data_IF_553772144848
#
_entry.id   IF_553772144848
#
_cell.length_a   1.000
_cell.length_b   1.000
_cell.length_c   1.000
_cell.angle_alpha   90.00
_cell.angle_beta   90.00
_cell.angle_gamma   90.00
#
_symmetry.space_group_name_H-M   'P 1'
#
loop_
_entity.id
_entity.type
_entity.pdbx_description
1 polymer ?
#
# COMPACT_ATOMS: atom_id res chain seq x y z
N UNK A 1 26.32 7.30 35.95
CA UNK A 1 26.54 8.06 35.02
C UNK A 1 25.60 8.39 33.58
N UNK A 2 25.51 9.55 33.03
CA UNK A 2 24.50 9.41 31.78
C UNK A 2 25.41 9.92 30.60
N UNK A 3 24.80 9.04 29.63
CA UNK A 3 25.85 9.14 28.36
C UNK A 3 24.74 9.19 26.88
N UNK A 4 24.72 10.97 26.80
CA UNK A 4 23.90 11.21 25.33
C UNK A 4 24.85 11.37 24.24
N UNK A 5 23.94 10.90 23.05
CA UNK A 5 24.64 11.56 21.66
C UNK A 5 24.68 12.57 21.39
N UNK A 6 25.75 12.93 20.63
CA UNK A 6 25.79 14.46 20.25
C UNK A 6 24.36 15.41 19.15
N UNK A 7 23.57 14.21 18.73
CA UNK A 7 22.57 14.79 18.06
C UNK A 7 21.60 15.57 18.95
N UNK A 8 21.62 15.17 20.46
CA UNK A 8 20.99 15.96 21.25
C UNK A 8 21.00 17.19 21.17
N UNK A 9 21.82 17.50 20.67
CA UNK A 9 22.23 19.62 20.95
C UNK A 9 21.91 19.98 19.43
N UNK A 10 21.66 19.38 18.41
CA UNK A 10 21.53 19.76 17.03
C UNK A 10 20.03 20.33 16.87
N UNK A 11 19.27 19.99 17.89
CA UNK A 11 17.82 20.71 17.20
C UNK A 11 17.09 20.68 18.96
N UNK A 12 16.83 21.94 19.34
CA UNK A 12 16.37 22.61 20.07
C UNK A 12 14.99 21.56 21.13
N UNK A 13 14.12 20.97 20.22
CA UNK A 13 13.20 19.83 21.05
C UNK A 13 14.43 18.84 21.93
N UNK A 14 15.31 18.38 21.03
CA UNK A 14 16.06 17.35 21.65
C UNK A 14 16.69 17.55 22.59
N UNK A 15 17.25 19.04 22.36
CA UNK A 15 18.15 19.70 23.71
C UNK A 15 17.25 19.75 25.09
N UNK A 16 16.08 20.49 25.09
CA UNK A 16 14.94 20.04 26.17
C UNK A 16 15.27 18.72 26.20
N UNK A 17 15.05 17.58 25.58
CA UNK A 17 14.69 16.47 26.30
C UNK A 17 16.10 15.99 27.41
N UNK A 18 17.33 16.44 26.57
CA UNK A 18 18.46 15.75 27.33
C UNK A 18 18.47 16.24 28.70
N UNK A 19 18.26 18.20 28.59
CA UNK A 19 18.19 19.10 30.02
C UNK A 19 17.08 18.06 31.01
N UNK A 20 15.72 17.38 30.53
CA UNK A 20 15.00 16.80 31.17
C UNK A 20 15.51 15.46 31.35
N UNK A 21 16.24 14.87 30.69
CA UNK A 21 16.37 13.59 30.75
C UNK A 21 17.67 13.62 32.56
N UNK A 22 18.62 14.57 31.83
CA UNK A 22 19.44 14.77 32.63
C UNK A 22 18.84 14.69 34.13
N UNK A 23 18.06 15.75 34.58
CA UNK A 23 17.29 15.85 36.16
C UNK A 23 16.34 14.39 36.19
N UNK A 24 16.01 13.88 35.86
CA UNK A 24 14.98 12.61 35.91
C UNK A 24 16.07 11.36 36.25
N UNK A 25 17.20 11.31 35.51
CA UNK A 25 17.60 10.14 35.83
C UNK A 25 19.02 10.44 36.37
N UNK A 26 19.48 11.51 36.33
CA UNK A 26 20.63 11.96 37.52
C UNK A 26 20.78 12.02 38.62
N UNK A 27 21.93 11.28 39.57
CA UNK A 27 21.69 11.83 41.10
C UNK A 27 22.26 13.04 41.63
N UNK A 28 21.49 13.71 42.50
CA UNK A 28 21.87 15.18 42.52
C UNK A 28 23.62 14.92 43.29
N UNK A 29 23.98 16.16 43.50
CA UNK A 29 25.52 15.92 44.03
C UNK A 29 25.13 16.13 45.75
N UNK A 30 25.76 15.32 46.14
CA UNK A 30 25.59 14.68 47.68
C UNK A 30 24.54 14.14 48.42
N UNK A 31 23.30 13.58 47.56
CA UNK A 31 22.40 12.56 47.73
C UNK A 31 22.52 11.98 49.12
N UNK A 32 22.09 11.82 50.05
CA UNK A 32 22.36 11.10 51.22
C UNK A 32 22.33 9.60 51.11
N UNK A 33 21.74 9.00 49.97
CA UNK A 33 21.46 7.46 49.32
C UNK A 33 22.78 7.24 48.51
N UNK A 34 23.74 8.26 47.87
CA UNK A 34 24.64 7.80 46.82
C UNK A 34 25.66 7.18 47.67
N UNK A 35 25.76 6.25 46.15
CA UNK A 35 27.47 5.45 46.50
C UNK A 35 28.50 6.13 46.31
N UNK A 36 30.14 5.94 46.51
CA UNK A 36 30.99 6.96 46.11
C UNK A 36 31.53 6.56 44.47
N UNK A 37 30.69 5.28 44.27
CA UNK A 37 31.30 4.86 42.71
C UNK A 37 30.47 4.83 41.86
N UNK A 38 31.04 4.47 40.88
CA UNK A 38 29.95 4.54 39.33
C UNK A 38 29.55 3.09 39.02
N UNK A 39 28.73 1.99 38.98
CA UNK A 39 28.53 1.02 38.62
C UNK A 39 27.76 0.93 37.59
N UNK A 40 27.04 1.98 37.00
CA UNK A 40 26.28 1.78 36.12
C UNK A 40 26.26 3.33 34.94
N UNK A 41 25.88 2.70 33.68
CA UNK A 41 26.13 3.51 32.78
C UNK A 41 24.68 3.82 31.85
N UNK A 42 24.14 4.98 31.86
CA UNK A 42 22.69 5.32 31.20
C UNK A 42 23.03 5.43 29.75
N UNK A 43 22.62 5.07 28.62
CA UNK A 43 23.18 5.87 27.44
C UNK A 43 22.15 5.57 26.33
N UNK A 44 21.69 7.51 26.08
CA UNK A 44 20.83 7.84 25.18
C UNK A 44 21.29 7.84 24.11
N UNK A 45 20.37 6.79 22.98
CA UNK A 45 21.10 6.93 21.32
C UNK A 45 19.55 7.82 20.81
N UNK A 46 20.45 8.93 19.58
CA UNK A 46 19.15 8.76 18.68
C UNK A 46 18.90 7.91 17.43
N UNK A 47 18.13 7.52 17.23
CA UNK A 47 18.10 6.79 15.92
C UNK A 47 16.48 6.94 15.50
N UNK A 48 16.05 6.69 14.08
CA UNK A 48 15.00 6.76 13.29
C UNK A 48 13.76 7.89 14.32
N UNK A 49 14.53 8.99 14.47
CA UNK A 49 13.93 9.87 15.64
C UNK A 49 13.20 9.69 16.67
N UNK A 50 13.99 8.50 17.31
CA UNK A 50 13.67 7.93 18.37
C UNK A 50 14.89 7.83 19.46
N UNK A 51 14.08 8.01 20.72
CA UNK A 51 15.48 7.88 21.71
C UNK A 51 15.73 6.55 22.40
N UNK A 52 16.70 5.80 21.95
CA UNK A 52 16.95 4.26 22.11
C UNK A 52 17.69 4.30 23.91
N UNK A 53 17.03 3.77 24.92
CA UNK A 53 17.61 3.88 26.34
C UNK A 53 18.46 2.43 26.39
N UNK A 54 19.55 2.59 26.87
CA UNK A 54 20.37 1.20 27.51
C UNK A 54 20.27 1.62 29.08
N UNK A 55 21.24 0.41 29.19
CA UNK A 55 21.51 0.28 30.34
C UNK A 55 22.96 -0.43 30.63
N UNK A 56 23.99 -0.07 31.01
CA UNK A 56 25.53 -1.17 31.30
C UNK A 56 25.83 -0.66 32.42
N UNK A 57 26.39 -2.16 32.81
CA UNK A 57 27.32 -2.16 33.98
C UNK A 57 29.03 -1.76 33.57
N UNK A 58 29.27 -1.61 34.46
CA UNK A 58 30.94 -1.77 34.50
C UNK A 58 31.80 -2.71 34.74
N UNK A 59 32.00 -3.11 34.10
CA UNK A 59 32.74 -4.66 34.87
C UNK A 59 34.03 -4.49 35.38
N UNK A 60 35.19 -3.90 34.63
CA UNK A 60 36.47 -3.30 34.71
C UNK A 60 36.85 -2.11 34.72
N UNK A 61 38.18 -1.68 35.31
CA UNK A 61 38.38 -0.16 35.39
C UNK A 61 39.14 -0.04 33.42
N UNK A 62 39.21 -1.40 32.81
CA UNK A 62 39.66 -0.74 31.42
C UNK A 62 38.59 -0.46 30.38
N UNK A 63 37.03 -0.45 31.13
CA UNK A 63 36.09 0.22 30.25
C UNK A 63 35.12 -1.10 29.60
N UNK A 64 35.68 -2.29 30.16
CA UNK A 64 34.69 -3.45 29.75
C UNK A 64 33.46 -2.69 30.17
N UNK A 65 32.18 -2.97 29.10
CA UNK A 65 30.84 -2.81 28.99
C UNK A 65 29.81 -4.11 29.17
N UNK A 66 29.19 -4.48 30.25
CA UNK A 66 27.86 -5.41 30.27
C UNK A 66 26.64 -4.86 30.51
N UNK A 67 25.65 -5.32 29.12
CA UNK A 67 24.58 -4.63 28.97
C UNK A 67 23.62 -5.06 30.34
N UNK A 68 23.42 -4.72 31.25
CA UNK A 68 22.37 -5.52 31.82
C UNK A 68 20.61 -4.96 31.82
N UNK A 69 20.58 -3.91 31.34
CA UNK A 69 18.96 -3.26 30.94
C UNK A 69 18.55 -2.67 32.05
N UNK A 70 17.57 -2.34 31.77
CA UNK A 70 16.01 -2.18 31.35
C UNK A 70 16.28 -1.42 29.78
N UNK A 71 15.82 -2.09 29.10
CA UNK A 71 16.30 -1.62 27.35
C UNK A 71 14.48 -1.29 27.18
N UNK A 72 14.77 0.17 26.06
CA UNK A 72 13.43 0.75 25.81
C UNK A 72 13.40 1.82 24.95
N UNK A 73 12.90 2.36 23.85
CA UNK A 73 12.63 3.16 22.95
C UNK A 73 11.82 3.85 23.33
N UNK A 74 11.78 5.78 23.53
CA UNK A 74 10.95 6.66 23.32
C UNK A 74 10.86 6.93 22.48
N UNK A 75 9.78 7.63 21.96
CA UNK A 75 9.04 8.13 20.86
C UNK A 75 8.39 9.39 21.38
N UNK A 76 8.83 10.57 21.02
CA UNK A 76 8.42 12.09 21.98
C UNK A 76 7.45 12.25 20.56
N UNK A 77 6.09 12.36 21.73
CA UNK A 77 4.85 12.53 21.00
C UNK A 77 4.21 14.60 20.76
N UNK A 78 4.29 15.00 22.11
CA UNK A 78 4.24 16.11 21.82
C UNK A 78 4.97 16.99 22.96
N UNK A 79 5.17 18.33 23.19
CA UNK A 79 6.06 18.74 24.29
C UNK A 79 4.85 20.21 24.60
N UNK A 80 4.75 20.10 25.98
CA UNK A 80 3.61 20.96 26.38
C UNK A 80 4.32 22.42 26.77
N UNK A 81 3.78 23.64 27.10
CA UNK A 81 4.53 24.39 28.02
C UNK A 81 4.70 24.84 29.09
N UNK A 82 3.31 23.91 29.61
CA UNK A 82 3.30 23.49 31.21
C UNK A 82 3.00 21.96 31.69
N UNK A 83 3.12 21.87 33.15
CA UNK A 83 3.17 20.83 33.85
C UNK A 83 1.28 20.45 33.12
N UNK A 84 1.70 19.10 32.79
CA UNK A 84 0.36 18.53 32.57
C UNK A 84 -0.53 18.95 31.42
N UNK A 85 0.03 20.13 31.01
CA UNK A 85 -1.28 20.93 30.02
C UNK A 85 -0.68 22.31 29.74
N UNK A 86 -1.41 23.08 29.07
CA UNK A 86 -1.10 23.93 28.27
C UNK A 86 -0.37 23.76 26.57
N UNK A 87 -0.48 24.60 26.11
CA UNK A 87 -0.52 25.21 24.56
C UNK A 87 1.06 24.03 24.09
N UNK A 88 0.70 23.69 23.11
CA UNK A 88 1.43 22.38 22.40
C UNK A 88 2.86 23.14 21.76
N UNK A 89 3.84 23.19 22.67
CA UNK A 89 4.57 23.99 21.75
C UNK A 89 5.91 23.03 20.74
N UNK A 90 6.13 22.15 20.61
CA UNK A 90 6.25 20.81 19.45
C UNK A 90 5.06 20.24 19.33
N UNK A 91 5.28 19.07 17.95
CA UNK A 91 4.44 18.30 17.69
C UNK A 91 5.18 17.29 16.92
N UNK A 92 5.50 15.92 17.39
CA UNK A 92 6.20 14.86 16.11
C UNK A 92 5.49 14.82 15.08
N UNK A 93 5.62 15.25 13.40
CA UNK A 93 4.85 14.67 12.31
C UNK A 93 5.31 13.69 11.99
N UNK A 94 6.25 12.57 12.36
CA UNK A 94 6.16 11.38 12.25
C UNK A 94 5.81 10.37 13.73
N UNK A 95 4.67 10.79 14.41
CA UNK A 95 4.95 9.94 15.14
C UNK A 95 3.07 9.39 14.70
N UNK A 96 2.82 8.15 14.74
CA UNK A 96 1.57 7.82 14.41
C UNK A 96 0.97 6.60 15.82
N UNK A 97 -0.36 6.85 16.23
CA UNK A 97 -0.77 6.35 17.59
C UNK A 97 -1.07 5.23 17.25
N UNK A 98 -0.36 3.99 17.70
CA UNK A 98 -0.66 2.80 17.58
C UNK A 98 -2.51 2.28 17.48
N UNK A 99 -3.15 2.95 18.37
CA UNK A 99 -4.81 3.26 17.79
C UNK A 99 -5.00 3.33 16.59
N UNK A 100 -4.51 4.46 16.19
CA UNK A 100 -4.40 4.79 14.70
C UNK A 100 -3.80 4.04 13.65
N UNK A 101 -2.98 3.34 13.67
CA UNK A 101 -2.66 2.17 12.82
C UNK A 101 -3.14 0.80 12.61
N UNK A 102 -3.73 0.29 13.70
CA UNK A 102 -4.65 -0.96 14.13
C UNK A 102 -5.86 -0.40 13.43
N UNK A 103 -6.15 1.13 13.46
CA UNK A 103 -7.92 1.47 13.07
C UNK A 103 -7.63 1.35 11.54
N UNK A 104 -6.32 1.73 10.76
CA UNK A 104 -5.79 1.94 9.39
C UNK A 104 -6.07 0.56 8.89
N UNK A 105 -5.47 -0.59 9.81
CA UNK A 105 -5.50 -1.83 9.33
C UNK A 105 -6.80 -2.23 9.09
N UNK A 106 -7.20 -2.31 10.71
CA UNK A 106 -9.27 -2.83 10.40
C UNK A 106 -9.80 -2.19 9.02
N UNK A 107 -9.57 -0.71 8.62
CA UNK A 107 -10.25 0.07 7.64
C UNK A 107 -9.93 -1.04 6.61
N UNK A 108 -8.66 -1.17 6.30
CA UNK A 108 -8.44 -1.70 4.98
C UNK A 108 -8.86 -3.28 4.99
N UNK A 109 -8.85 -3.77 6.17
CA UNK A 109 -9.49 -4.82 5.92
C UNK A 109 -10.98 -4.59 5.79
N UNK A 110 -12.38 -4.21 6.46
CA UNK A 110 -13.33 -4.12 6.38
C UNK A 110 -13.76 -3.96 4.96
N UNK A 111 -13.11 -3.01 4.19
CA UNK A 111 -13.53 -3.00 2.51
C UNK A 111 -13.51 -4.38 1.49
N UNK A 112 -13.16 -5.61 2.30
CA UNK A 112 -13.20 -7.31 1.81
C UNK A 112 -14.22 -7.38 0.70
N UNK A 113 -15.47 -7.20 1.49
CA UNK A 113 -16.77 -7.51 0.63
C UNK A 113 -16.83 -6.20 -0.39
N UNK A 114 -17.19 -5.25 0.12
CA UNK A 114 -17.39 -4.13 -1.09
C UNK A 114 -15.90 -4.21 -2.62
N UNK A 115 -14.66 -4.71 -1.97
CA UNK A 115 -14.20 -4.97 -3.07
C UNK A 115 -14.90 -6.40 -3.70
N UNK A 116 -15.10 -7.41 -3.37
CA UNK A 116 -15.43 -8.59 -4.31
C UNK A 116 -17.23 -8.40 -5.29
N UNK A 117 -17.95 -7.37 -4.54
CA UNK A 117 -19.27 -6.89 -5.11
C UNK A 117 -18.55 -6.00 -6.60
N UNK A 118 -17.44 -4.95 -5.90
CA UNK A 118 -16.66 -4.10 -7.41
C UNK A 118 -16.64 -4.72 -8.01
N UNK A 119 -15.69 -5.84 -7.69
CA UNK A 119 -14.64 -6.65 -8.83
C UNK A 119 -15.71 -7.91 -9.54
N UNK A 120 -16.94 -8.51 -8.65
CA UNK A 120 -18.09 -9.02 -9.55
C UNK A 120 -18.78 -7.83 -10.90
N UNK A 121 -19.03 -6.45 -10.15
CA UNK A 121 -19.58 -5.78 -11.52
C UNK A 121 -19.06 -5.48 -12.49
N UNK A 122 -17.33 -5.19 -12.19
CA UNK A 122 -16.38 -4.67 -13.39
C UNK A 122 -16.09 -6.12 -14.16
N UNK A 123 -16.13 -7.07 -13.63
CA UNK A 123 -15.60 -8.38 -14.68
C UNK A 123 -17.30 -8.51 -15.88
N UNK A 124 -18.29 -8.44 -14.82
CA UNK A 124 -19.36 -8.03 -15.54
C UNK A 124 -19.75 -7.74 -16.72
N UNK A 125 -19.16 -6.35 -16.52
CA UNK A 125 -18.65 -4.92 -17.41
C UNK A 125 -17.78 -4.93 -18.40
N UNK A 126 -16.80 -6.06 -18.13
CA UNK A 126 -15.51 -6.00 -19.11
C UNK A 126 -15.89 -7.46 -19.55
N UNK A 127 -16.75 -8.80 -19.19
CA UNK A 127 -16.70 -9.61 -19.71
C UNK A 127 -17.00 -9.95 -21.03
N UNK A 128 -15.99 -10.18 -22.55
CA UNK A 128 -16.61 -10.31 -23.49
C UNK A 128 -17.84 -11.10 -23.99
N UNK A 129 -18.31 -10.41 -24.94
CA UNK A 129 -19.59 -11.54 -25.24
C UNK A 129 -19.01 -12.93 -26.02
N UNK A 130 -18.01 -13.10 -26.97
CA UNK A 130 -17.59 -14.22 -27.30
C UNK A 130 -15.88 -14.10 -26.56
N UNK A 131 -15.78 -15.73 -26.39
CA UNK A 131 -14.62 -15.82 -25.61
C UNK A 131 -13.38 -15.69 -26.86
N UNK A 132 -13.71 -15.91 -27.81
CA UNK A 132 -12.99 -15.53 -28.98
C UNK A 132 -13.43 -15.21 -30.27
N UNK A 133 -12.70 -13.71 -30.38
CA UNK A 133 -13.76 -12.71 -31.54
C UNK A 133 -13.56 -13.13 -32.82
N UNK A 134 -12.21 -14.02 -32.96
CA UNK A 134 -10.95 -14.16 -33.88
C UNK A 134 -11.53 -15.68 -35.05
N UNK A 135 -12.64 -16.27 -34.12
CA UNK A 135 -12.54 -17.53 -34.85
C UNK A 135 -13.74 -17.16 -35.43
N UNK A 136 -13.46 -16.92 -36.97
CA UNK A 136 -14.59 -16.88 -38.37
C UNK A 136 -14.74 -18.23 -38.26
N UNK A 137 -15.91 -18.55 -38.19
CA UNK A 137 -17.27 -20.20 -38.46
C UNK A 137 -17.19 -20.90 -37.53
N UNK A 138 -17.78 -21.32 -36.64
CA UNK A 138 -18.54 -22.28 -35.76
C UNK A 138 -19.08 -23.00 -37.26
N UNK A 139 -19.33 -22.45 -38.14
CA UNK A 139 -19.87 -22.77 -39.30
C UNK A 139 -18.82 -23.99 -40.55
N UNK A 140 -17.83 -23.91 -39.74
CA UNK A 140 -16.66 -24.54 -40.64
C UNK A 140 -17.58 -26.27 -40.15
N UNK A 141 -17.54 -26.57 -38.92
CA UNK A 141 -17.67 -27.51 -38.50
C UNK A 141 -18.79 -28.21 -38.59
N UNK A 142 -19.82 -26.99 -39.46
CA UNK A 142 -21.44 -27.84 -39.32
C UNK A 142 -21.49 -28.19 -40.49
N UNK A 143 -21.57 -29.50 -41.19
CA UNK A 143 -21.67 -29.92 -42.51
C UNK A 143 -21.22 -31.22 -42.59
N UNK A 144 -21.13 -31.80 -44.22
CA UNK A 144 -20.43 -33.31 -43.74
C UNK A 144 -19.25 -32.54 -44.56
N UNK A 145 -18.05 -33.07 -43.67
CA UNK A 145 -16.36 -32.66 -44.46
C UNK A 145 -16.28 -32.95 -45.43
N UNK A 146 -17.01 -33.83 -46.19
CA UNK A 146 -16.38 -34.05 -47.17
C UNK A 146 -16.85 -33.00 -48.54
N UNK A 147 -17.96 -32.63 -48.60
CA UNK A 147 -18.43 -31.46 -49.06
C UNK A 147 -18.25 -30.60 -49.30
N UNK A 148 -17.15 -30.11 -48.45
CA UNK A 148 -16.94 -29.32 -48.14
C UNK A 148 -15.18 -29.00 -48.11
N UNK A 149 -14.61 -30.22 -48.24
CA UNK A 149 -13.29 -30.18 -48.86
C UNK A 149 -13.21 -30.12 -49.81
N UNK A 150 -14.07 -30.35 -50.65
CA UNK A 150 -14.56 -30.41 -52.58
C UNK A 150 -14.56 -28.71 -52.54
N UNK A 151 -15.39 -28.06 -51.66
CA UNK A 151 -15.78 -26.78 -52.30
C UNK A 151 -14.41 -25.95 -51.77
N UNK A 152 -13.56 -26.63 -51.15
CA UNK A 152 -12.23 -25.52 -50.79
C UNK A 152 -11.46 -26.05 -52.52
N UNK A 153 -10.90 -27.05 -52.37
CA UNK A 153 -10.41 -27.41 -53.25
C UNK A 153 -11.01 -26.68 -54.83
N UNK A 154 -11.97 -26.96 -54.96
CA UNK A 154 -12.78 -25.68 -55.99
C UNK A 154 -12.31 -24.31 -56.03
N UNK A 155 -12.29 -23.94 -54.53
CA UNK A 155 -12.20 -22.53 -54.29
C UNK A 155 -10.51 -21.65 -54.49
N UNK A 156 -10.02 -22.82 -54.55
CA UNK A 156 -8.60 -22.77 -55.11
C UNK A 156 -8.06 -22.57 -55.82
N UNK A 157 -8.59 -23.97 -57.06
CA UNK A 157 -8.55 -23.87 -57.99
C UNK A 157 -9.22 -22.37 -59.17
N UNK A 158 -10.62 -21.94 -58.87
CA UNK A 158 -10.56 -20.71 -59.37
C UNK A 158 -9.68 -19.74 -58.86
N UNK A 159 -9.07 -19.43 -57.63
CA UNK A 159 -8.08 -18.81 -57.52
C UNK A 159 -6.51 -18.78 -58.10
N UNK A 160 -6.52 -19.56 -57.86
CA UNK A 160 -5.30 -20.11 -58.94
C UNK A 160 -5.32 -19.65 -60.55
N UNK A 161 -6.32 -19.86 -60.85
CA UNK A 161 -6.80 -19.13 -62.43
C UNK A 161 -7.07 -18.06 -62.86
N UNK A 162 -7.43 -17.44 -61.58
CA UNK A 162 -7.94 -15.57 -61.68
C UNK A 162 -6.13 -14.79 -61.16
N UNK A 163 -5.41 -15.98 -60.67
CA UNK A 163 -4.25 -15.04 -60.30
C UNK A 163 -3.22 -15.78 -60.97
N UNK A 164 -3.79 -16.32 -62.32
CA UNK A 164 -2.87 -15.96 -63.84
C UNK A 164 -2.85 -15.40 -64.86
N UNK A 165 -4.25 -14.31 -64.65
CA UNK A 165 -4.69 -13.36 -65.59
C UNK A 165 -4.28 -12.24 -65.11
N UNK A 166 -3.27 -12.25 -64.05
CA UNK A 166 -2.94 -10.83 -63.21
C UNK A 166 -2.02 -11.06 -63.02
N UNK A 167 -0.55 -10.69 -63.53
CA UNK A 167 0.89 -10.83 -62.92
C UNK A 167 1.29 -9.75 -62.83
N UNK A 168 1.43 -8.87 -61.92
CA UNK A 168 3.11 -8.27 -61.73
C UNK A 168 3.04 -8.46 -60.08
N UNK A 169 4.34 -8.75 -59.87
CA UNK A 169 4.92 -9.61 -58.90
C UNK A 169 4.40 -8.78 -57.54
N UNK A 170 3.97 -9.76 -56.68
CA UNK A 170 4.75 -9.44 -54.75
C UNK A 170 4.53 -10.70 -54.13
N UNK A 171 5.60 -11.13 -53.67
CA UNK A 171 5.55 -12.35 -52.77
C UNK A 171 4.29 -12.73 -51.61
N UNK A 172 4.21 -13.79 -51.47
CA UNK A 172 2.77 -14.02 -50.47
C UNK A 172 3.20 -13.43 -49.27
N UNK A 173 2.79 -12.16 -48.59
CA UNK A 173 2.66 -11.45 -47.50
C UNK A 173 2.11 -12.74 -45.80
N UNK A 174 2.80 -13.24 -45.13
CA UNK A 174 1.90 -13.96 -44.58
C UNK A 174 1.15 -12.94 -43.87
N UNK A 175 -0.44 -13.70 -43.97
CA UNK A 175 -1.77 -12.87 -43.20
C UNK A 175 -1.22 -12.31 -42.37
N UNK A 176 -1.33 -10.95 -42.59
CA UNK A 176 -1.33 -10.09 -41.25
C UNK A 176 -2.41 -9.97 -40.28
N UNK A 177 -2.87 -10.68 -39.51
CA UNK A 177 -3.73 -10.43 -38.92
C UNK A 177 -3.91 -9.28 -38.20
N UNK A 178 -4.72 -8.63 -39.22
CA UNK A 178 -5.27 -6.91 -39.35
C UNK A 178 -6.03 -6.81 -38.36
N UNK A 179 -6.05 -6.48 -36.93
CA UNK A 179 -6.89 -6.07 -35.66
C UNK A 179 -7.57 -4.85 -36.78
N UNK A 180 -8.81 -4.98 -37.15
CA UNK A 180 -9.29 -3.77 -36.87
C UNK A 180 -10.11 -3.68 -35.80
N UNK A 181 -9.31 -2.62 -34.79
CA UNK A 181 -9.88 -2.21 -33.91
C UNK A 181 -11.02 -1.87 -34.51
N UNK A 182 -11.83 -2.13 -33.95
CA UNK A 182 -13.20 -1.12 -34.46
C UNK A 182 -12.84 0.04 -33.33
N UNK A 183 -12.72 1.17 -33.91
CA UNK A 183 -12.46 2.44 -33.06
C UNK A 183 -13.81 3.08 -33.14
N UNK A 184 -14.42 2.71 -31.72
CA UNK A 184 -15.99 3.46 -31.08
C UNK A 184 -16.55 2.58 -31.81
N UNK A 185 -17.14 1.68 -30.71
CA UNK A 185 -18.76 1.17 -29.83
C UNK A 185 -18.57 2.45 -29.27
N UNK A 186 -19.73 3.39 -29.10
CA UNK A 186 -19.63 4.23 -28.12
C UNK A 186 -20.94 3.70 -27.13
N UNK A 187 -21.87 2.40 -27.14
CA UNK A 187 -22.63 1.72 -26.31
C UNK A 187 -21.81 1.19 -26.03
N UNK A 188 -20.61 0.42 -26.07
CA UNK A 188 -19.74 -0.21 -24.82
C UNK A 188 -19.49 0.98 -23.70
N UNK A 189 -19.38 2.04 -24.25
CA UNK A 189 -18.31 2.46 -23.05
C UNK A 189 -19.06 3.82 -22.10
N UNK A 190 -20.71 3.52 -23.34
CA UNK A 190 -21.48 4.18 -22.25
C UNK A 190 -22.28 2.82 -21.20
N UNK A 191 -21.91 1.94 -21.74
CA UNK A 191 -22.93 0.45 -20.96
C UNK A 191 -21.69 0.82 -19.82
N UNK A 192 -19.97 0.40 -20.02
CA UNK A 192 -19.43 0.56 -19.18
C UNK A 192 -19.42 1.84 -18.04
N UNK A 193 -19.76 3.12 -18.51
CA UNK A 193 -19.82 3.69 -17.78
C UNK A 193 -21.09 3.97 -16.76
N UNK A 194 -21.97 3.56 -17.60
CA UNK A 194 -23.46 3.28 -16.84
C UNK A 194 -23.89 2.04 -15.60
N UNK A 195 -22.64 0.96 -16.17
CA UNK A 195 -22.71 0.29 -15.51
C UNK A 195 -21.77 0.57 -14.07
N UNK A 196 -20.76 1.37 -14.01
CA UNK A 196 -19.86 1.72 -13.30
C UNK A 196 -20.46 2.71 -12.21
N UNK A 197 -21.69 3.54 -12.53
CA UNK A 197 -22.24 4.80 -12.22
C UNK A 197 -23.23 3.59 -11.25
N UNK A 198 -23.86 2.62 -11.79
CA UNK A 198 -24.63 1.73 -10.83
C UNK A 198 -23.93 1.01 -9.69
N UNK A 199 -22.99 0.52 -9.74
CA UNK A 199 -22.16 -0.29 -8.71
C UNK A 199 -21.81 1.00 -8.09
N UNK A 200 -21.01 2.26 -8.31
CA UNK A 200 -21.03 3.73 -7.54
C UNK A 200 -22.29 3.87 -6.41
N UNK A 201 -23.45 3.85 -7.33
CA UNK A 201 -24.74 3.81 -6.36
C UNK A 201 -24.99 3.17 -5.26
N UNK A 202 -24.74 1.41 -5.60
CA UNK A 202 -24.70 0.39 -4.64
C UNK A 202 -23.70 0.86 -3.89
N UNK A 203 -22.67 0.71 -3.95
CA UNK A 203 -21.78 1.36 -2.67
C UNK A 203 -22.19 2.08 -2.18
N UNK A 204 -22.26 2.80 -2.21
CA UNK A 204 -22.81 4.62 -1.84
C UNK A 204 -24.46 4.25 -0.63
N UNK A 205 -25.04 3.75 -1.11
CA UNK A 205 -26.52 3.33 -0.62
C UNK A 205 -25.48 2.17 0.82
N UNK A 206 -24.62 1.37 0.48
CA UNK A 206 -24.21 0.59 1.58
C UNK A 206 -23.55 1.30 2.32
N UNK A 207 -22.84 2.38 1.89
CA UNK A 207 -22.12 3.52 2.77
C UNK A 207 -23.06 4.01 3.72
N UNK A 208 -24.13 4.68 3.02
CA UNK A 208 -25.23 5.21 3.76
C UNK A 208 -25.95 4.50 4.75
N UNK A 209 -25.91 3.20 4.94
CA UNK A 209 -26.55 2.49 5.33
C UNK A 209 -25.38 2.42 7.21
N UNK A 210 -24.55 1.76 6.31
CA UNK A 210 -23.46 1.56 7.40
C UNK A 210 -23.43 3.14 8.04
N UNK A 211 -23.14 4.72 7.72
CA UNK A 211 -23.05 5.19 8.76
C UNK A 211 -24.67 5.19 9.69
N UNK A 212 -25.98 4.98 9.23
CA UNK A 212 -27.14 4.97 9.84
C UNK A 212 -26.66 3.88 11.24
N UNK A 213 -26.29 3.19 11.13
CA UNK A 213 -25.66 2.34 12.28
C UNK A 213 -25.12 2.70 13.30
N UNK A 214 -24.29 3.78 12.75
CA UNK A 214 -23.11 4.62 13.66
C UNK A 214 -23.76 5.43 14.41
N UNK A 215 -25.29 5.81 15.01
CA UNK A 215 -25.77 6.50 16.05
C UNK A 215 -24.72 7.50 16.51
N UNK A 216 -24.38 8.70 17.07
CA UNK A 216 -23.45 8.86 18.01
C UNK A 216 -24.18 8.13 19.65
N UNK A 217 -22.77 7.80 20.08
CA UNK A 217 -23.24 7.85 21.35
C UNK A 217 -23.51 8.63 22.43
N UNK A 218 -24.94 8.99 22.88
CA UNK A 218 -24.98 10.18 23.43
C UNK A 218 -23.75 9.92 25.01
N UNK A 219 -23.37 11.21 24.96
CA UNK A 219 -22.54 11.34 26.65
C UNK A 219 -23.35 11.60 27.08
#
# INVERSE_FOLDING_TARGET
LLSFDPQFAKDPHYSLLKELLTQIFGVPNHHPKSQPFFDHIYTFMILDNRIWFRNYQILSEDGALAEIGPRFVLNPVKIFSGSFGGGTLWENPKYISPAKLRQAMSKKAANKYEKRVEKKVVYEATKPETAYPDIEGPDFFKGDPIEKAQDVIIKEEIKEEESIEGSEDEAPSKPVFNMKISKGRPDKTIRRKQLKAKSKAISDQIKKRKQFKKKPVKK
#
